data_IF_981523135808
#
_entry.id   IF_981523135808
#
_cell.length_a   1.000
_cell.length_b   1.000
_cell.length_c   1.000
_cell.angle_alpha   90.00
_cell.angle_beta   90.00
_cell.angle_gamma   90.00
#
_symmetry.space_group_name_H-M   'P 1'
#
loop_
_entity.id
_entity.type
_entity.pdbx_description
1 polymer ?
#
# COMPACT_ATOMS: atom_id res chain seq x y z
N UNK A 1 21.46 8.75 -12.07
CA UNK A 1 21.41 7.86 -13.28
C UNK A 1 21.91 8.51 -14.39
N UNK A 2 23.29 8.41 -14.63
CA UNK A 2 23.75 9.39 -15.71
C UNK A 2 23.88 7.61 -16.45
N UNK A 3 23.70 8.12 -17.61
CA UNK A 3 23.32 7.24 -18.53
C UNK A 3 25.02 7.15 -19.70
N UNK A 4 25.56 5.99 -19.16
CA UNK A 4 27.09 5.61 -19.81
C UNK A 4 27.18 4.61 -20.89
N UNK A 5 26.78 4.47 -22.12
CA UNK A 5 26.63 3.92 -23.25
C UNK A 5 27.85 2.91 -22.81
N UNK A 6 28.90 3.07 -23.27
CA UNK A 6 30.35 3.17 -23.40
C UNK A 6 30.39 1.74 -22.46
N UNK A 7 30.01 1.92 -20.70
CA UNK A 7 30.52 1.53 -19.54
C UNK A 7 29.38 0.23 -20.25
N UNK A 8 28.03 0.52 -20.30
CA UNK A 8 27.22 -0.64 -20.75
C UNK A 8 27.76 -1.54 -21.59
N UNK A 9 27.82 -1.08 -22.94
CA UNK A 9 28.22 -1.96 -24.16
C UNK A 9 29.58 -2.87 -23.86
N UNK A 10 30.82 -2.15 -22.91
CA UNK A 10 32.10 -2.82 -22.56
C UNK A 10 31.46 -4.21 -21.10
N UNK A 11 30.75 -3.61 -20.39
CA UNK A 11 29.55 -4.66 -19.39
C UNK A 11 29.24 -6.04 -20.09
N UNK A 12 28.23 -5.76 -20.93
CA UNK A 12 27.95 -6.72 -21.66
C UNK A 12 29.07 -7.43 -22.41
N UNK A 13 30.04 -6.97 -23.44
CA UNK A 13 30.98 -7.45 -24.05
C UNK A 13 31.59 -8.69 -23.20
N UNK A 14 32.06 -8.07 -21.80
CA UNK A 14 32.83 -9.04 -21.28
C UNK A 14 32.05 -10.34 -20.28
N UNK A 15 30.62 -10.09 -19.77
CA UNK A 15 29.69 -10.87 -19.81
C UNK A 15 29.81 -12.03 -20.98
N UNK A 16 29.63 -11.71 -22.11
CA UNK A 16 29.45 -12.37 -23.25
C UNK A 16 30.20 -13.37 -23.30
N UNK A 17 31.78 -12.66 -23.46
CA UNK A 17 32.62 -13.58 -23.36
C UNK A 17 33.34 -14.43 -22.25
N UNK A 18 32.52 -14.16 -21.06
CA UNK A 18 33.67 -14.99 -19.95
C UNK A 18 32.04 -15.72 -19.62
N UNK A 19 31.04 -15.50 -19.84
CA UNK A 19 30.10 -16.41 -19.47
C UNK A 19 29.84 -16.86 -18.28
N UNK A 20 30.33 -16.40 -17.30
CA UNK A 20 30.74 -16.57 -16.11
C UNK A 20 30.69 -15.64 -15.14
N UNK A 21 30.13 -15.14 -13.83
CA UNK A 21 30.21 -14.01 -12.87
C UNK A 21 30.60 -15.37 -11.50
N UNK A 22 31.13 -14.50 -10.68
CA UNK A 22 31.63 -15.12 -9.47
C UNK A 22 30.96 -13.71 -8.18
N UNK A 23 30.53 -14.41 -7.34
CA UNK A 23 29.73 -13.78 -6.32
C UNK A 23 30.65 -13.25 -5.33
N UNK A 24 30.56 -12.27 -4.84
CA UNK A 24 31.71 -11.82 -4.27
C UNK A 24 31.53 -11.20 -2.94
N UNK A 25 29.86 -11.27 -2.87
CA UNK A 25 29.23 -11.11 -1.44
C UNK A 25 28.03 -10.95 -1.76
N UNK A 26 27.01 -11.97 -0.18
CA UNK A 26 25.50 -11.62 -0.39
C UNK A 26 25.08 -10.86 0.91
N UNK A 27 24.81 -9.87 1.09
CA UNK A 27 23.75 -9.60 2.12
C UNK A 27 22.08 -9.53 2.47
N UNK A 28 22.23 -10.28 3.11
CA UNK A 28 20.77 -10.08 3.44
C UNK A 28 20.21 -9.12 4.08
N UNK A 29 18.80 -8.58 4.00
CA UNK A 29 18.20 -7.71 4.57
C UNK A 29 16.96 -7.64 4.64
N UNK A 30 16.30 -7.23 5.55
CA UNK A 30 14.87 -7.45 5.85
C UNK A 30 13.93 -5.99 5.83
N UNK A 31 13.32 -5.93 4.37
CA UNK A 31 12.45 -4.68 4.10
C UNK A 31 10.75 -4.59 5.66
N UNK A 32 10.30 -3.85 5.87
CA UNK A 32 9.06 -3.65 6.45
C UNK A 32 8.26 -2.79 5.83
N UNK A 33 7.40 -3.00 5.31
CA UNK A 33 6.53 -1.80 4.80
C UNK A 33 5.38 -1.79 5.76
N UNK A 34 5.08 -0.46 6.32
CA UNK A 34 3.97 0.00 6.83
C UNK A 34 2.66 0.34 5.67
N UNK A 35 1.46 0.06 6.40
CA UNK A 35 0.19 0.30 5.87
C UNK A 35 0.05 2.03 5.87
N UNK A 36 -0.56 2.31 4.93
CA UNK A 36 -0.97 3.96 4.85
C UNK A 36 -2.17 4.47 5.79
N UNK A 37 -2.48 5.17 6.45
CA UNK A 37 -3.63 5.52 6.92
C UNK A 37 -4.83 5.39 6.22
N UNK A 38 -6.23 5.46 6.50
CA UNK A 38 -7.33 5.65 6.30
C UNK A 38 -7.76 6.69 5.22
N UNK A 39 -8.35 6.81 4.11
CA UNK A 39 -8.33 8.10 3.03
C UNK A 39 -9.36 8.78 3.62
N UNK A 40 -8.15 10.28 3.10
CA UNK A 40 -9.36 11.58 2.85
C UNK A 40 -9.30 11.43 1.35
N UNK A 41 -9.84 12.52 1.12
CA UNK A 41 -9.94 13.03 -0.33
C UNK A 41 -8.90 12.69 -1.26
N UNK A 42 -7.89 13.44 -0.82
CA UNK A 42 -7.47 13.65 -1.79
C UNK A 42 -6.34 12.05 -2.27
N UNK A 43 -6.20 11.49 -0.78
CA UNK A 43 -5.32 10.51 -1.46
C UNK A 43 -6.15 8.94 -1.37
N UNK A 44 -7.78 9.05 -1.30
CA UNK A 44 -8.79 8.84 -2.55
C UNK A 44 -8.57 8.84 -3.52
N UNK A 45 -8.76 10.22 -4.11
CA UNK A 45 -8.22 10.79 -5.26
C UNK A 45 -7.01 9.94 -6.23
N UNK A 46 -6.14 10.05 -5.61
CA UNK A 46 -4.58 9.65 -5.80
C UNK A 46 -4.70 8.38 -6.35
N UNK A 47 -5.40 7.29 -4.96
CA UNK A 47 -5.12 5.65 -5.13
C UNK A 47 -6.25 5.37 -6.32
N UNK A 48 -7.61 5.73 -6.60
CA UNK A 48 -8.36 5.91 -7.53
C UNK A 48 -7.72 5.84 -9.09
N UNK A 49 -7.11 6.94 -9.37
CA UNK A 49 -6.09 7.24 -10.73
C UNK A 49 -4.95 6.06 -10.50
N UNK A 50 -4.11 5.67 -9.90
CA UNK A 50 -3.34 4.86 -9.95
C UNK A 50 -3.28 3.55 -9.97
N UNK A 51 -4.78 2.79 -9.15
CA UNK A 51 -4.77 2.07 -9.15
C UNK A 51 -6.09 1.56 -10.61
N UNK A 52 -7.15 2.41 -10.86
CA UNK A 52 -7.95 1.97 -11.42
C UNK A 52 -8.05 2.82 -12.64
N UNK A 53 -7.07 3.81 -12.82
CA UNK A 53 -7.14 4.41 -14.14
C UNK A 53 -8.29 5.55 -14.34
N UNK A 54 -8.61 6.17 -12.86
CA UNK A 54 -10.07 6.78 -13.23
C UNK A 54 -9.29 8.82 -13.07
N UNK A 55 -10.57 9.70 -13.53
CA UNK A 55 -10.41 10.49 -13.26
C UNK A 55 -11.10 11.01 -11.85
N UNK A 56 -10.36 12.42 -11.69
CA UNK A 56 -11.33 12.95 -10.48
C UNK A 56 -12.67 13.33 -10.34
N UNK A 57 -13.03 13.50 -11.60
CA UNK A 57 -14.28 13.88 -11.69
C UNK A 57 -15.28 12.07 -11.71
N UNK A 58 -14.81 11.38 -12.43
CA UNK A 58 -15.33 9.86 -11.87
C UNK A 58 -15.19 9.23 -10.47
N UNK A 59 -14.62 9.56 -10.23
CA UNK A 59 -14.09 9.21 -8.80
C UNK A 59 -14.84 9.71 -7.80
N UNK A 60 -14.63 11.26 -7.68
CA UNK A 60 -15.48 12.04 -6.83
C UNK A 60 -17.43 11.52 -7.28
N UNK A 61 -18.08 11.33 -8.76
CA UNK A 61 -19.49 10.97 -8.92
C UNK A 61 -19.53 9.90 -7.90
N UNK A 62 -18.78 8.55 -8.35
CA UNK A 62 -19.04 7.68 -8.43
C UNK A 62 -19.10 7.26 -6.13
N UNK A 63 -17.86 8.06 -5.87
CA UNK A 63 -17.61 8.17 -4.16
C UNK A 63 -19.19 8.67 -3.71
N UNK A 64 -19.52 9.61 -4.26
CA UNK A 64 -21.02 10.64 -4.15
C UNK A 64 -22.36 8.89 -3.70
N UNK A 65 -22.28 8.92 -5.10
CA UNK A 65 -23.26 7.32 -5.15
C UNK A 65 -23.25 7.08 -3.81
N UNK A 66 -21.77 6.67 -3.49
CA UNK A 66 -21.11 5.58 -2.69
C UNK A 66 -21.63 6.37 -1.27
N UNK A 67 -21.78 7.07 -1.07
CA UNK A 67 -21.73 7.81 0.13
C UNK A 67 -23.69 8.31 0.79
N UNK A 68 -24.36 8.60 -0.45
CA UNK A 68 -25.52 8.24 -0.92
C UNK A 68 -26.48 7.64 -0.31
N UNK A 69 -25.70 6.75 -0.58
CA UNK A 69 -26.30 4.78 -1.00
C UNK A 69 -26.49 4.80 0.92
N UNK A 70 -25.56 5.46 1.94
CA UNK A 70 -25.15 4.88 2.98
C UNK A 70 -24.00 3.57 2.91
N UNK A 71 -22.74 3.56 2.03
CA UNK A 71 -22.01 2.44 2.01
C UNK A 71 -20.52 3.05 2.43
N UNK A 72 -20.30 4.06 2.63
CA UNK A 72 -19.46 4.72 2.86
C UNK A 72 -19.75 6.53 3.54
N UNK A 73 -18.73 6.48 4.65
CA UNK A 73 -18.27 7.71 5.71
C UNK A 73 -18.34 8.98 4.59
N UNK A 74 -18.71 10.48 4.90
CA UNK A 74 -18.63 11.45 4.35
C UNK A 74 -17.08 11.75 3.41
N UNK A 75 -16.97 11.87 1.99
CA UNK A 75 -16.38 11.68 1.29
C UNK A 75 -15.30 13.21 1.12
N UNK A 76 -15.29 14.21 1.57
CA UNK A 76 -15.21 15.01 1.63
C UNK A 76 -14.51 15.79 2.44
N UNK A 77 -12.92 14.97 3.37
CA UNK A 77 -12.32 15.10 4.31
C UNK A 77 -10.95 15.38 3.93
N UNK A 78 -10.49 16.13 5.21
CA UNK A 78 -8.91 15.57 4.85
C UNK A 78 -8.27 15.27 6.22
N UNK A 79 -8.92 14.38 7.24
CA UNK A 79 -8.70 13.89 8.08
C UNK A 79 -9.03 12.46 8.15
N UNK A 80 -7.92 11.48 8.61
CA UNK A 80 -7.64 10.28 8.48
C UNK A 80 -8.09 9.72 9.85
N UNK A 81 -8.52 10.48 10.99
CA UNK A 81 -9.24 10.20 11.95
C UNK A 81 -10.30 9.14 11.92
N UNK A 82 -10.57 7.82 12.59
CA UNK A 82 -11.94 6.99 12.74
C UNK A 82 -12.37 6.73 13.95
N UNK A 83 -13.99 6.36 13.66
CA UNK A 83 -13.92 6.05 14.84
C UNK A 83 -13.49 5.00 15.56
N UNK A 84 -13.91 4.34 16.88
CA UNK A 84 -13.30 3.43 17.49
C UNK A 84 -14.19 2.06 17.04
N UNK A 85 -15.06 1.88 17.30
CA UNK A 85 -15.80 1.04 17.13
C UNK A 85 -16.07 0.44 15.51
N UNK A 86 -15.63 1.24 14.65
CA UNK A 86 -15.34 1.12 13.38
C UNK A 86 -13.62 0.04 13.18
N UNK A 87 -12.54 1.00 14.15
CA UNK A 87 -11.79 -0.34 14.20
C UNK A 87 -11.70 -1.64 14.68
N UNK A 88 -12.41 -1.46 15.93
CA UNK A 88 -12.69 -2.91 16.29
C UNK A 88 -13.27 -3.72 15.58
N UNK A 89 -14.34 -3.56 15.12
CA UNK A 89 -15.31 -4.44 13.87
C UNK A 89 -13.84 -5.08 12.98
N UNK A 90 -13.43 -3.79 12.39
CA UNK A 90 -12.57 -4.38 11.20
C UNK A 90 -11.46 -4.88 11.65
N UNK A 91 -11.11 -5.22 12.86
CA UNK A 91 -9.95 -5.58 13.44
C UNK A 91 -10.46 -7.02 13.83
N UNK A 92 -11.77 -7.39 14.97
CA UNK A 92 -12.55 -8.72 14.72
C UNK A 92 -12.54 -9.36 13.19
N UNK A 93 -12.81 -8.78 11.86
CA UNK A 93 -13.15 -9.65 10.79
C UNK A 93 -11.47 -9.70 10.35
N UNK A 94 -10.43 -8.81 10.35
CA UNK A 94 -9.02 -8.96 10.48
C UNK A 94 -8.37 -10.23 11.38
N UNK A 95 -8.91 -10.64 12.24
CA UNK A 95 -8.76 -11.92 13.29
C UNK A 95 -9.02 -13.22 13.09
N UNK A 96 -9.99 -13.07 12.18
CA UNK A 96 -11.13 -14.38 11.86
C UNK A 96 -10.53 -14.57 10.36
N UNK A 97 -10.36 -13.68 9.66
CA UNK A 97 -9.91 -13.98 8.31
C UNK A 97 -8.52 -14.40 7.92
N UNK A 98 -7.72 -13.72 8.14
CA UNK A 98 -5.74 -13.35 8.21
C UNK A 98 -5.43 -13.84 9.18
N UNK A 99 -6.32 -13.96 10.56
CA UNK A 99 -5.27 -14.56 11.73
C UNK A 99 -4.75 -13.54 12.64
N UNK A 100 -4.28 -13.80 13.93
CA UNK A 100 -4.20 -12.67 14.88
C UNK A 100 -2.70 -12.51 14.74
N UNK A 101 -1.36 -12.69 13.82
CA UNK A 101 -0.79 -11.78 13.65
C UNK A 101 -0.36 -10.73 11.98
N UNK A 102 -1.69 -10.91 11.42
CA UNK A 102 -2.41 -9.93 10.62
C UNK A 102 -2.47 -8.75 11.45
N UNK A 103 -3.09 -8.40 12.72
CA UNK A 103 -3.64 -7.36 13.46
C UNK A 103 -2.05 -6.42 13.51
N UNK A 104 -2.77 -5.01 13.41
CA UNK A 104 -1.49 -3.89 13.71
C UNK A 104 -1.94 -2.80 14.79
N UNK A 105 -1.40 -2.30 15.23
CA UNK A 105 -2.09 -1.49 16.38
C UNK A 105 -2.43 0.07 15.79
N UNK A 106 -2.82 0.03 14.39
CA UNK A 106 -3.36 1.07 13.58
C UNK A 106 -2.38 2.04 12.90
N UNK A 107 -2.55 2.64 11.81
CA UNK A 107 -2.05 3.69 11.43
C UNK A 107 -3.26 5.29 11.39
N UNK A 108 -2.56 6.08 11.87
CA UNK A 108 -3.63 7.45 11.30
C UNK A 108 -2.24 8.47 11.09
N UNK A 109 -2.79 9.36 9.90
CA UNK A 109 -1.98 10.33 9.31
C UNK A 109 -1.49 11.20 10.61
N UNK A 110 -0.60 11.88 9.86
CA UNK A 110 0.27 12.99 10.94
C UNK A 110 -1.16 14.19 11.41
N UNK A 111 -2.28 14.62 10.15
CA UNK A 111 -3.09 15.37 10.60
C UNK A 111 -3.96 15.31 12.13
N UNK A 112 -4.19 13.33 12.26
CA UNK A 112 -4.45 13.19 13.46
C UNK A 112 -3.55 13.09 14.58
N UNK A 113 -2.22 13.49 14.75
CA UNK A 113 -1.11 13.61 15.68
C UNK A 113 -0.79 14.59 16.26
N UNK A 114 -0.85 15.70 14.70
CA UNK A 114 -0.86 17.05 15.61
C UNK A 114 -2.41 17.65 16.80
N UNK A 115 -2.34 17.34 17.71
CA UNK A 115 -3.56 17.71 18.40
C UNK A 115 -4.13 18.57 18.30
N UNK A 116 -4.85 18.92 17.09
CA UNK A 116 -5.30 20.19 17.04
C UNK A 116 -6.80 20.16 17.82
N UNK A 117 -6.28 21.23 18.45
CA UNK A 117 -7.15 22.01 19.46
C UNK A 117 -8.74 22.32 19.38
N UNK A 118 -8.71 22.40 17.88
CA UNK A 118 -10.04 22.94 17.34
C UNK A 118 -10.74 21.32 17.16
N UNK A 119 -11.70 21.08 18.31
CA UNK A 119 -13.15 20.13 18.81
C UNK A 119 -14.26 20.23 17.35
N UNK A 120 -14.17 21.38 16.92
CA UNK A 120 -14.44 21.67 15.52
C UNK A 120 -14.63 21.05 14.07
N UNK A 121 -13.40 19.88 14.24
CA UNK A 121 -13.44 19.56 13.02
C UNK A 121 -14.16 17.70 13.39
N UNK A 122 -15.46 17.79 13.37
CA UNK A 122 -16.14 15.97 13.42
C UNK A 122 -15.88 14.99 12.35
N UNK A 123 -14.88 15.56 11.02
CA UNK A 123 -14.66 14.82 10.17
C UNK A 123 -13.59 13.77 10.56
N UNK A 124 -14.86 12.21 10.00
CA UNK A 124 -14.17 10.71 9.85
C UNK A 124 -13.63 10.85 8.69
N UNK A 125 -12.15 9.63 8.68
CA UNK A 125 -12.10 9.31 7.34
C UNK A 125 -13.01 9.06 6.42
N UNK A 126 -12.63 8.91 5.00
CA UNK A 126 -13.62 7.99 4.12
C UNK A 126 -13.11 6.30 4.70
N UNK A 127 -14.13 6.15 4.42
CA UNK A 127 -14.34 4.14 5.22
C UNK A 127 -15.43 3.73 4.78
N UNK A 128 -15.91 2.22 4.74
CA UNK A 128 -16.96 1.56 5.06
C UNK A 128 -17.23 2.30 5.92
N UNK A 129 -18.80 2.29 5.99
CA UNK A 129 -19.91 2.27 7.17
C UNK A 129 -20.19 0.92 7.96
N UNK A 130 -19.73 0.21 7.16
CA UNK A 130 -19.98 -1.23 7.78
C UNK A 130 -19.01 -2.60 7.34
N UNK A 131 -17.64 -2.15 8.33
CA UNK A 131 -16.86 -2.61 8.13
C UNK A 131 -16.38 -4.29 7.53
N UNK A 132 -17.07 -5.12 8.42
CA UNK A 132 -17.21 -6.36 8.24
C UNK A 132 -17.94 -6.73 6.97
N UNK A 133 -18.32 -6.13 6.32
CA UNK A 133 -19.09 -5.66 4.95
C UNK A 133 -18.07 -5.68 3.53
N UNK A 134 -17.71 -6.88 3.09
CA UNK A 134 -16.39 -6.66 2.31
C UNK A 134 -16.61 -6.63 1.06
N UNK A 135 -18.14 -7.44 0.08
CA UNK A 135 -18.84 -6.79 -0.89
C UNK A 135 -20.15 -6.54 -0.25
N UNK A 136 -21.07 -5.19 -1.67
CA UNK A 136 -21.95 -4.98 -1.09
C UNK A 136 -22.77 -5.81 -2.60
N UNK A 137 -24.04 -6.76 -1.91
CA UNK A 137 -25.10 -6.40 -3.29
C UNK A 137 -25.11 -5.94 -4.06
N UNK A 138 -25.93 -6.07 -5.18
CA UNK A 138 -26.68 -4.94 -5.81
C UNK A 138 -25.65 -3.54 -6.37
N UNK A 139 -24.52 -2.99 -5.96
CA UNK A 139 -24.00 -2.53 -6.40
C UNK A 139 -23.92 -2.32 -7.92
N UNK A 140 -23.34 -1.57 -8.40
CA UNK A 140 -22.62 -1.43 -9.96
C UNK A 140 -21.20 -1.71 -10.06
N UNK A 141 -20.61 -2.35 -11.27
CA UNK A 141 -19.52 -2.35 -10.75
C UNK A 141 -18.41 -1.48 -10.82
N UNK A 142 -18.08 -0.61 -11.16
CA UNK A 142 -17.99 0.80 -10.53
C UNK A 142 -17.92 1.14 -9.12
N UNK A 143 -18.97 0.87 -8.59
CA UNK A 143 -19.33 1.66 -7.19
C UNK A 143 -18.59 0.24 -6.28
N UNK A 144 -19.02 -0.71 -6.45
CA UNK A 144 -18.01 -2.11 -6.32
C UNK A 144 -16.51 -1.90 -6.23
N UNK A 145 -15.97 -1.59 -7.33
CA UNK A 145 -14.37 -1.49 -7.12
C UNK A 145 -14.05 -0.32 -5.99
N UNK A 146 -14.74 1.22 -6.44
CA UNK A 146 -14.50 1.79 -5.75
C UNK A 146 -14.49 1.61 -4.15
N UNK A 147 -15.78 0.81 -3.82
CA UNK A 147 -15.64 0.47 -2.43
C UNK A 147 -14.74 -0.61 -2.12
N UNK A 148 -14.29 -1.44 -2.94
CA UNK A 148 -13.14 -2.64 -2.48
C UNK A 148 -12.33 -1.78 -1.85
N UNK A 149 -11.44 -0.48 -2.92
CA UNK A 149 -10.11 0.15 -2.16
C UNK A 149 -10.72 0.83 -1.30
N UNK A 150 -12.06 1.54 -1.15
CA UNK A 150 -11.76 1.94 0.21
C UNK A 150 -11.84 1.10 1.66
N UNK A 151 -12.58 -0.15 1.10
CA UNK A 151 -12.26 -1.16 2.41
C UNK A 151 -11.07 -1.86 2.54
N UNK A 152 -10.26 -1.81 1.57
CA UNK A 152 -8.79 -2.63 1.59
C UNK A 152 -8.36 -1.36 2.15
N UNK A 153 -8.61 -0.02 1.85
CA UNK A 153 -7.29 1.25 2.51
C UNK A 153 -7.63 0.88 4.19
N UNK A 154 -9.09 0.99 4.29
CA UNK A 154 -9.44 0.86 5.97
C UNK A 154 -8.80 -0.16 6.36
N UNK A 155 -9.32 -1.39 6.22
CA UNK A 155 -8.52 -2.54 6.79
C UNK A 155 -6.90 -2.26 6.78
N UNK A 156 -6.58 -2.77 5.77
CA UNK A 156 -4.82 -2.42 5.75
C UNK A 156 -4.74 -1.24 6.98
N UNK A 157 -4.99 -0.49 7.04
CA UNK A 157 -4.85 0.66 8.29
C UNK A 157 -4.87 -0.07 9.34
N UNK A 158 -5.07 -1.50 9.62
CA UNK A 158 -5.56 -1.51 10.61
C UNK A 158 -4.87 -3.19 10.97
N UNK A 159 -4.17 -3.26 10.04
CA UNK A 159 -2.82 -4.56 9.81
C UNK A 159 -1.67 -4.27 10.13
N UNK A 160 -1.06 -5.58 10.74
CA UNK A 160 0.60 -5.52 10.61
C UNK A 160 1.04 -4.98 9.03
N UNK A 161 2.66 -4.81 9.37
CA UNK A 161 3.64 -4.50 8.35
C UNK A 161 3.61 -5.21 7.73
N UNK A 162 3.70 -5.19 6.14
CA UNK A 162 4.31 -6.38 5.20
C UNK A 162 5.95 -7.04 5.66
N UNK A 163 6.64 -7.48 5.37
CA UNK A 163 7.57 -8.23 5.87
C UNK A 163 7.99 -8.70 4.31
N UNK A 164 9.29 -8.54 3.97
CA UNK A 164 10.05 -9.09 2.71
C UNK A 164 11.31 -9.11 3.21
N UNK A 165 12.00 -10.55 2.95
CA UNK A 165 13.17 -10.56 2.70
C UNK A 165 13.95 -10.02 1.53
N UNK A 166 14.91 -9.60 1.45
CA UNK A 166 16.02 -8.87 0.12
C UNK A 166 17.74 -9.77 0.67
N UNK A 167 18.15 -10.10 -0.59
CA UNK A 167 19.57 -10.54 -0.94
C UNK A 167 20.18 -9.26 -1.56
N UNK A 168 20.81 -8.40 -1.29
CA UNK A 168 21.70 -7.67 -2.21
C UNK A 168 23.01 -8.62 -2.61
N UNK A 169 23.04 -8.80 -3.85
CA UNK A 169 24.00 -9.75 -4.18
C UNK A 169 25.28 -8.68 -4.95
N UNK A 170 26.73 -9.14 -4.57
CA UNK A 170 27.94 -8.25 -5.13
C UNK A 170 28.26 -9.23 -6.05
N UNK A 171 28.08 -9.72 -7.22
CA UNK A 171 29.33 -10.29 -8.20
C UNK A 171 30.09 -9.38 -8.87
N UNK A 172 31.09 -10.08 -9.94
CA UNK A 172 32.15 -9.54 -10.20
C UNK A 172 32.46 -10.73 -11.74
N UNK A 173 32.65 -10.54 -12.28
CA UNK A 173 33.68 -10.96 -14.12
C UNK A 173 35.42 -10.60 -14.18
N UNK A 174 35.68 -11.60 -14.88
CA UNK A 174 37.15 -11.50 -15.47
C UNK A 174 37.29 -10.00 -16.04
N UNK A 175 37.98 -9.46 -16.48
CA UNK A 175 38.52 -8.31 -16.73
C UNK A 175 37.43 -7.02 -16.87
N UNK A 176 36.84 -6.72 -16.03
CA UNK A 176 35.43 -5.85 -15.97
C UNK A 176 35.66 -5.37 -14.41
N UNK A 177 36.13 -3.60 -14.57
CA UNK A 177 36.58 -3.15 -13.07
C UNK A 177 35.06 -3.21 -12.29
N UNK A 178 33.90 -3.02 -12.86
CA UNK A 178 32.83 -2.69 -12.19
C UNK A 178 32.24 -3.89 -11.20
N UNK A 179 31.42 -3.87 -10.35
CA UNK A 179 30.54 -4.73 -9.69
C UNK A 179 29.26 -4.88 -10.64
N UNK A 180 28.99 -5.93 -10.77
CA UNK A 180 27.60 -6.11 -11.08
C UNK A 180 26.60 -6.59 -9.62
N UNK A 181 25.29 -6.13 -9.67
CA UNK A 181 24.94 -5.60 -8.64
C UNK A 181 23.79 -6.42 -8.56
N UNK A 182 22.84 -7.22 -7.94
CA UNK A 182 21.49 -7.96 -8.30
C UNK A 182 21.24 -7.63 -6.68
N UNK A 183 19.53 -7.57 -7.18
CA UNK A 183 18.77 -8.07 -5.58
C UNK A 183 17.25 -9.03 -5.72
N UNK A 184 17.34 -10.15 -4.95
CA UNK A 184 16.80 -11.00 -4.48
C UNK A 184 15.71 -10.56 -3.68
N UNK A 185 13.92 -10.60 -3.52
CA UNK A 185 13.34 -10.09 -2.96
C UNK A 185 12.27 -11.23 -2.30
N UNK A 186 11.31 -11.70 -1.73
CA UNK A 186 10.95 -12.46 -1.44
C UNK A 186 10.02 -12.16 -0.19
N UNK A 187 8.25 -12.47 -0.25
CA UNK A 187 7.87 -11.68 0.69
C UNK A 187 7.16 -12.80 1.72
N UNK A 188 7.76 -12.58 3.42
CA UNK A 188 8.01 -13.44 4.15
C UNK A 188 6.40 -13.63 5.67
N UNK A 189 5.94 -12.17 5.32
CA UNK A 189 5.00 -11.57 5.94
C UNK A 189 3.66 -10.91 4.88
N UNK A 190 2.70 -11.07 4.46
CA UNK A 190 1.77 -10.46 3.73
C UNK A 190 1.54 -9.26 4.35
N UNK A 191 0.89 -9.36 6.04
CA UNK A 191 0.27 -7.91 6.74
C UNK A 191 -0.77 -7.47 5.89
N UNK A 192 -0.47 -6.09 6.09
CA UNK A 192 -1.71 -5.07 5.35
C UNK A 192 -1.89 -5.31 3.67
N UNK A 193 -0.62 -6.01 3.29
CA UNK A 193 -0.34 -6.80 1.68
C UNK A 193 -1.58 -7.94 1.25
N UNK A 194 -2.21 -8.01 1.95
CA UNK A 194 -3.31 -9.19 1.91
C UNK A 194 -4.51 -9.24 1.49
N UNK A 195 -4.88 -7.37 1.76
CA UNK A 195 -6.46 -6.99 1.53
C UNK A 195 -6.28 -5.99 0.48
#
# INVERSE_FOLDING_TARGET
>A
RTFNQDLAAEAITKLNKNMSIEIQSIKEGKNKRSPKPPFTTDTMLQSASSNLGWSVARTSAVAGELYNSGHVTYIRTDSTRTNEDARKTIKEYIKQTYGENHLGPGVLGSDAKKGSSNVQDAHEAIRPTRPEIHNIDGLKDEQQLLYRLIWARFAGSQMSSSIRETRAIVAKTEDFDKNITGTASWRTHAGWEAV
#
